data_IF_437660066062
#
_entry.id   IF_437660066062
#
_cell.length_a   1.000
_cell.length_b   1.000
_cell.length_c   1.000
_cell.angle_alpha   90.00
_cell.angle_beta   90.00
_cell.angle_gamma   90.00
#
_symmetry.space_group_name_H-M   'P 1'
#
loop_
_entity.id
_entity.type
_entity.pdbx_description
1 polymer ?
#
# COMPACT_ATOMS: atom_id res chain seq x y z
N UNK A 1 -15.23 2.33 44.25
CA UNK A 1 -15.83 1.47 43.15
C UNK A 1 -14.52 1.33 41.69
N UNK A 2 -13.98 -0.21 41.53
CA UNK A 2 -12.83 -0.05 40.84
C UNK A 2 -13.50 -1.03 40.12
N UNK A 3 -13.78 0.38 38.68
CA UNK A 3 -14.21 -0.58 37.77
C UNK A 3 -12.94 -1.21 36.36
N UNK A 4 -13.01 -2.06 36.09
CA UNK A 4 -12.57 -2.68 34.98
C UNK A 4 -11.73 -1.98 33.81
N UNK A 5 -10.36 -1.15 34.51
CA UNK A 5 -9.55 -0.31 33.54
C UNK A 5 -8.28 -0.80 32.75
N UNK A 6 -8.34 -2.11 32.76
CA UNK A 6 -7.33 -2.68 32.70
C UNK A 6 -7.49 -3.47 31.37
N UNK A 7 -8.44 -4.02 30.96
CA UNK A 7 -8.31 -5.04 30.16
C UNK A 7 -8.72 -3.88 28.67
N UNK A 8 -9.27 -3.01 28.38
CA UNK A 8 -9.48 -2.31 27.59
C UNK A 8 -7.93 -1.40 26.76
N UNK A 9 -7.29 -1.12 28.06
CA UNK A 9 -5.92 -0.68 27.82
C UNK A 9 -4.87 -1.26 27.36
N UNK A 10 -5.03 -2.39 27.88
CA UNK A 10 -3.95 -3.29 27.38
C UNK A 10 -4.37 -4.14 26.26
N UNK A 11 -5.39 -4.17 25.72
CA UNK A 11 -6.13 -4.60 24.28
C UNK A 11 -5.11 -2.94 23.07
N UNK A 12 -5.43 -2.09 23.48
CA UNK A 12 -4.85 -1.12 23.03
C UNK A 12 -3.60 -0.75 22.76
N UNK A 13 -2.95 -0.99 23.53
CA UNK A 13 -1.24 -0.78 23.35
C UNK A 13 -0.53 -1.77 22.25
N UNK A 14 -1.20 -3.07 22.44
CA UNK A 14 -1.02 -4.17 21.24
C UNK A 14 -1.61 -3.64 19.92
N UNK A 15 -2.12 -2.76 19.73
CA UNK A 15 -2.75 -2.16 18.22
C UNK A 15 -1.87 -1.62 17.88
N UNK A 16 -2.00 -1.68 16.81
CA UNK A 16 -0.66 -0.12 15.89
C UNK A 16 -1.87 -0.03 14.54
N UNK A 17 -0.94 1.25 13.69
CA UNK A 17 -1.59 1.86 13.02
C UNK A 17 -0.56 1.24 11.50
N UNK A 18 -1.81 0.82 10.31
CA UNK A 18 -1.25 0.63 9.06
C UNK A 18 -2.00 1.19 8.22
N UNK A 19 -0.41 1.96 7.28
CA UNK A 19 -0.86 2.74 6.05
C UNK A 19 -0.59 1.58 4.91
N UNK A 20 -2.04 2.09 4.08
CA UNK A 20 -2.33 1.00 3.19
C UNK A 20 -2.73 1.76 1.67
N UNK A 21 -2.00 1.96 0.54
CA UNK A 21 -1.90 2.30 -0.68
C UNK A 21 -2.53 1.38 -1.72
N UNK A 22 -2.06 0.23 -1.50
CA UNK A 22 -2.46 -1.00 -2.91
C UNK A 22 -3.76 -1.56 -2.65
N UNK A 23 -3.17 -2.54 -2.75
CA UNK A 23 -4.71 -4.05 -2.71
C UNK A 23 -5.31 -3.77 -1.81
N UNK A 24 -4.48 -3.30 -0.37
CA UNK A 24 -4.92 -3.95 0.86
C UNK A 24 -5.60 -2.44 1.61
N UNK A 25 -6.23 -1.85 0.44
CA UNK A 25 -7.41 -0.84 0.40
C UNK A 25 -8.62 -1.54 0.46
N UNK A 26 -8.74 -2.68 0.32
CA UNK A 26 -9.99 -2.91 -0.85
C UNK A 26 -10.35 -4.06 0.53
N UNK A 27 -11.51 -3.54 1.22
CA UNK A 27 -11.86 -3.62 2.63
C UNK A 27 -12.15 -5.42 2.81
N UNK A 28 -12.74 -6.16 1.71
CA UNK A 28 -13.14 -7.42 1.05
C UNK A 28 -11.87 -8.56 1.13
N UNK A 29 -10.79 -7.60 0.84
CA UNK A 29 -9.52 -8.39 0.91
C UNK A 29 -9.04 -8.38 2.08
N UNK A 30 -9.07 -7.28 2.82
CA UNK A 30 -8.12 -7.27 4.26
C UNK A 30 -9.31 -7.75 5.24
N UNK A 31 -11.04 -8.06 4.83
CA UNK A 31 -11.63 -8.95 5.84
C UNK A 31 -11.05 -10.29 5.85
N UNK A 32 -10.85 -11.06 5.05
CA UNK A 32 -9.97 -12.32 4.74
C UNK A 32 -8.60 -12.30 4.91
N UNK A 33 -7.89 -11.39 4.74
CA UNK A 33 -6.01 -11.55 5.27
C UNK A 33 -6.19 -11.25 6.36
N UNK A 34 -6.76 -9.96 7.07
CA UNK A 34 -6.44 -9.46 8.52
C UNK A 34 -8.20 -9.44 9.07
N UNK A 35 -8.50 -10.18 9.87
CA UNK A 35 -9.74 -10.52 9.85
C UNK A 35 -10.26 -9.62 11.40
N UNK A 36 -9.01 -9.48 12.20
CA UNK A 36 -9.22 -8.11 13.50
C UNK A 36 -8.78 -6.68 12.81
N UNK A 37 -8.51 -6.74 11.50
CA UNK A 37 -7.84 -5.27 11.04
C UNK A 37 -9.55 -4.30 11.10
N UNK A 38 -9.00 -2.98 11.59
CA UNK A 38 -10.64 -2.22 11.54
C UNK A 38 -9.96 -0.76 10.44
N UNK A 39 -11.07 -0.14 9.57
CA UNK A 39 -10.36 0.42 8.93
C UNK A 39 -10.33 1.90 9.79
N UNK A 40 -10.00 2.95 9.60
CA UNK A 40 -9.83 4.42 10.95
C UNK A 40 -9.98 4.94 10.14
N UNK A 41 -9.64 5.26 8.79
CA UNK A 41 -9.64 6.63 8.24
C UNK A 41 -9.02 6.46 7.03
N UNK A 42 -9.56 7.80 6.08
CA UNK A 42 -8.62 7.76 5.04
C UNK A 42 -7.62 8.87 5.20
N UNK A 43 -6.59 9.26 4.13
CA UNK A 43 -5.46 10.81 3.76
C UNK A 43 -4.98 10.45 2.79
N UNK A 44 -4.73 12.34 2.73
CA UNK A 44 -3.76 12.41 1.82
C UNK A 44 -1.86 12.67 2.33
N UNK A 45 -1.28 12.19 1.88
CA UNK A 45 0.34 12.25 2.51
C UNK A 45 1.02 12.67 1.23
N UNK A 46 1.45 14.19 2.10
CA UNK A 46 2.61 14.98 1.00
C UNK A 46 3.60 14.19 0.54
N UNK A 47 4.60 14.51 -0.34
CA UNK A 47 5.45 14.24 -1.15
C UNK A 47 6.28 13.15 -1.05
N UNK A 48 5.03 12.16 -1.29
CA UNK A 48 4.75 10.89 -1.99
C UNK A 48 4.12 10.50 -2.58
N UNK A 49 4.67 9.42 -4.06
CA UNK A 49 3.46 9.18 -4.73
C UNK A 49 3.36 7.86 -4.75
N UNK A 50 2.47 7.44 -5.34
CA UNK A 50 2.03 5.88 -6.08
C UNK A 50 2.79 5.46 -7.37
N UNK A 51 3.56 4.23 -7.42
CA UNK A 51 4.12 3.59 -8.80
C UNK A 51 3.56 2.17 -8.57
N UNK A 52 3.92 1.92 -9.81
CA UNK A 52 3.68 0.20 -10.38
C UNK A 52 4.74 -0.19 -10.63
N UNK A 53 5.19 -1.46 -9.74
CA UNK A 53 6.24 -2.09 -10.33
C UNK A 53 5.64 -3.60 -11.09
N UNK A 54 4.35 -3.85 -11.69
CA UNK A 54 3.40 -4.96 -11.31
C UNK A 54 2.31 -4.92 -10.54
N UNK A 55 2.66 -4.42 -9.39
CA UNK A 55 2.18 -4.57 -7.95
C UNK A 55 2.79 -2.96 -7.82
N UNK A 56 1.61 -2.53 -6.50
CA UNK A 56 1.81 -0.96 -6.10
C UNK A 56 3.02 -1.01 -5.09
N UNK A 57 3.64 0.65 -5.17
CA UNK A 57 4.51 0.81 -4.76
C UNK A 57 4.75 2.21 -4.51
N UNK A 58 5.22 2.80 -3.16
CA UNK A 58 5.50 4.15 -3.08
C UNK A 58 6.68 4.63 -2.86
N UNK A 59 7.17 5.55 -3.63
CA UNK A 59 8.27 6.59 -3.67
C UNK A 59 8.11 8.04 -3.08
N UNK A 60 9.80 8.40 -2.75
CA UNK A 60 9.35 9.96 -2.31
C UNK A 60 9.06 10.79 -3.44
N UNK A 61 8.40 11.91 -3.80
CA UNK A 61 8.31 12.67 -5.07
C UNK A 61 9.22 13.52 -4.73
N UNK A 62 9.95 14.16 -6.11
CA UNK A 62 10.99 15.19 -5.88
C UNK A 62 9.79 16.40 -5.70
N UNK A 63 8.72 16.34 -6.00
CA UNK A 63 7.38 17.17 -5.86
C UNK A 63 7.04 17.27 -4.31
N UNK A 64 7.44 18.32 -3.55
CA UNK A 64 6.93 18.11 -2.33
C UNK A 64 5.05 18.34 -1.92
N UNK A 65 4.72 18.83 -3.40
CA UNK A 65 3.13 18.69 -3.20
C UNK A 65 2.38 17.67 -4.02
N UNK A 66 3.23 16.72 -4.01
CA UNK A 66 2.49 15.39 -4.64
C UNK A 66 1.93 15.11 -3.39
N UNK A 67 0.84 14.26 -3.51
CA UNK A 67 -0.18 13.52 -2.61
C UNK A 67 -0.13 12.08 -2.85
N UNK A 68 -0.10 11.51 -2.02
CA UNK A 68 -0.01 10.27 -1.90
C UNK A 68 -1.88 9.45 -1.30
N UNK A 69 -2.93 9.59 -1.70
CA UNK A 69 -4.15 8.59 -1.23
C UNK A 69 -3.85 7.24 -0.46
N UNK A 70 -4.31 7.16 0.93
CA UNK A 70 -4.05 6.04 1.73
C UNK A 70 -5.56 5.78 2.35
N UNK A 71 -5.23 4.22 2.87
CA UNK A 71 -6.37 3.96 3.92
C UNK A 71 -5.50 3.79 4.79
N UNK A 72 -6.05 4.26 6.46
CA UNK A 72 -5.16 3.99 7.66
C UNK A 72 -6.19 2.55 8.07
N UNK A 73 -5.58 1.55 8.43
CA UNK A 73 -5.72 0.22 9.29
C UNK A 73 -5.58 0.69 10.63
N UNK A 74 -6.26 0.12 11.49
CA UNK A 74 -5.80 -0.72 12.84
C UNK A 74 -5.98 -1.95 12.87
N UNK A 75 -4.69 -2.63 13.31
CA UNK A 75 -4.02 -3.92 13.34
C UNK A 75 -3.73 -4.66 14.53
N UNK A 76 -3.99 -5.58 14.90
CA UNK A 76 -3.21 -6.45 16.06
C UNK A 76 -2.00 -7.31 15.52
N UNK A 77 -1.19 -7.60 16.59
CA UNK A 77 0.06 -8.08 15.99
C UNK A 77 -0.29 -9.48 15.02
N UNK A 78 -1.56 -10.19 15.48
CA UNK A 78 -1.11 -11.43 14.54
C UNK A 78 -1.63 -10.60 12.53
N UNK A 79 -2.47 -9.48 12.81
CA UNK A 79 -2.42 -9.07 11.31
C UNK A 79 -1.25 -8.73 10.54
N UNK A 80 -0.27 -8.39 11.38
CA UNK A 80 1.08 -7.63 10.99
C UNK A 80 1.57 -8.85 10.69
N UNK A 81 1.38 -9.96 10.94
CA UNK A 81 2.30 -11.12 10.41
C UNK A 81 1.70 -11.27 9.31
N UNK A 82 0.23 -11.80 8.95
CA UNK A 82 0.15 -12.10 8.04
C UNK A 82 0.07 -11.13 6.81
N UNK A 83 0.39 -10.02 6.96
CA UNK A 83 0.40 -8.65 6.35
C UNK A 83 2.15 -8.89 5.74
N UNK A 84 3.03 -9.22 6.76
CA UNK A 84 4.41 -9.72 6.59
C UNK A 84 4.54 -11.13 5.59
N UNK A 85 3.66 -12.49 5.94
CA UNK A 85 3.92 -13.19 4.78
C UNK A 85 3.01 -12.78 3.08
N UNK A 86 2.11 -11.99 3.49
CA UNK A 86 1.78 -11.62 2.09
C UNK A 86 2.68 -10.68 1.66
N UNK A 87 3.19 -9.43 1.81
CA UNK A 87 4.11 -8.87 1.18
C UNK A 87 5.13 -8.98 1.23
N UNK A 88 5.66 -10.47 1.36
CA UNK A 88 7.03 -11.23 1.81
C UNK A 88 8.20 -10.43 2.21
N UNK A 89 7.44 -10.40 3.36
CA UNK A 89 8.90 -8.87 4.34
C UNK A 89 9.62 -9.99 5.29
N UNK A 90 10.74 -9.68 5.08
CA UNK A 90 11.70 -10.84 5.54
C UNK A 90 13.05 -9.88 6.82
N UNK A 91 12.98 -9.64 7.99
CA UNK A 91 13.89 -8.92 8.64
C UNK A 91 15.26 -8.91 8.60
N UNK A 92 15.80 -10.26 7.92
CA UNK A 92 16.69 -10.17 6.80
C UNK A 92 17.20 -8.99 5.77
N UNK A 93 16.27 -7.97 5.77
CA UNK A 93 16.00 -7.07 4.41
C UNK A 93 16.51 -7.83 2.94
N UNK A 94 16.25 -9.55 2.97
CA UNK A 94 16.02 -10.10 1.89
C UNK A 94 14.75 -10.38 0.99
N UNK A 95 13.57 -9.81 1.71
CA UNK A 95 12.25 -9.84 1.24
C UNK A 95 11.75 -9.07 -0.24
N UNK A 96 10.83 -9.40 -0.55
CA UNK A 96 9.97 -8.63 -1.51
C UNK A 96 10.03 -6.77 -0.96
N UNK A 97 9.59 -7.05 0.04
CA UNK A 97 9.29 -5.41 0.26
C UNK A 97 10.12 -5.28 1.46
N UNK A 98 10.07 -4.13 2.27
CA UNK A 98 11.04 -3.51 3.46
C UNK A 98 9.71 -2.93 3.89
N UNK A 99 9.62 -2.84 5.54
CA UNK A 99 8.81 -2.21 6.61
C UNK A 99 9.08 -0.63 6.58
N UNK A 100 8.87 0.16 6.54
CA UNK A 100 8.72 2.17 6.55
C UNK A 100 8.23 2.18 7.23
N UNK A 101 8.44 4.28 7.47
CA UNK A 101 7.19 4.47 8.16
C UNK A 101 7.30 5.52 7.41
N UNK A 102 5.89 6.19 6.90
CA UNK A 102 5.07 7.06 6.25
C UNK A 102 4.58 7.93 7.21
N UNK A 103 5.16 9.03 7.71
CA UNK A 103 4.08 9.66 8.68
C UNK A 103 3.97 9.64 9.50
N UNK A 104 5.43 8.72 10.45
CA UNK A 104 5.04 7.80 11.87
C UNK A 104 4.15 6.78 11.83
N UNK A 105 3.91 6.33 10.54
CA UNK A 105 2.74 4.91 10.34
C UNK A 105 3.35 3.98 9.34
N UNK A 106 3.60 2.66 10.36
CA UNK A 106 4.22 1.75 9.60
C UNK A 106 3.46 1.44 8.35
N UNK A 107 4.31 1.42 6.93
CA UNK A 107 3.63 0.92 5.75
C UNK A 107 5.12 -0.04 4.95
N UNK A 108 4.42 -1.03 3.54
CA UNK A 108 5.98 -1.39 2.99
C UNK A 108 6.21 -0.75 1.60
N UNK A 109 7.14 -1.27 1.54
CA UNK A 109 7.54 -0.09 0.18
C UNK A 109 8.71 -1.60 -0.37
N UNK A 110 8.48 -1.59 -1.99
CA UNK A 110 9.22 -2.61 -2.64
C UNK A 110 10.31 -2.22 -2.71
N UNK A 111 11.54 -2.75 -2.98
CA UNK A 111 12.92 -2.64 -3.14
C UNK A 111 13.31 -3.23 -4.84
N UNK A 112 13.59 -2.42 -5.55
CA UNK A 112 14.54 -3.10 -6.65
C UNK A 112 13.53 -3.63 -7.73
N UNK A 113 12.49 -3.54 -7.99
CA UNK A 113 11.72 -3.76 -9.69
C UNK A 113 11.84 -2.21 -10.73
N UNK A 114 11.62 -2.83 -11.90
CA UNK A 114 11.46 -1.49 -12.65
C UNK A 114 9.92 -1.24 -12.86
N UNK A 115 9.69 -0.02 -12.85
CA UNK A 115 8.09 0.31 -13.37
C UNK A 115 7.40 -0.24 -14.46
N UNK A 116 5.96 -0.91 -13.84
CA UNK A 116 5.31 -1.89 -15.06
C UNK A 116 3.91 -1.51 -14.79
N UNK A 117 3.24 -1.91 -15.73
CA UNK A 117 1.67 -1.53 -15.37
C UNK A 117 1.46 -3.22 -14.64
N UNK A 118 0.01 -2.64 -13.83
CA UNK A 118 -0.51 -3.86 -12.93
C UNK A 118 -1.13 -4.51 -14.01
N UNK A 119 -1.39 -5.88 -13.43
CA UNK A 119 -3.02 -6.45 -13.98
C UNK A 119 -3.73 -6.12 -13.98
N UNK A 120 -4.93 -6.19 -14.92
CA UNK A 120 -5.84 -5.60 -14.64
C UNK A 120 -6.72 -6.16 -13.03
N UNK A 121 -6.76 -7.26 -12.95
CA UNK A 121 -7.70 -7.90 -11.96
C UNK A 121 -6.85 -7.08 -10.58
N UNK A 122 -6.31 -7.33 -10.65
CA UNK A 122 -5.12 -6.00 -9.57
C UNK A 122 -5.30 -5.23 -9.33
N UNK A 123 -5.27 -4.34 -10.79
CA UNK A 123 -5.69 -2.70 -10.37
C UNK A 123 -7.41 -2.67 -10.39
N UNK A 124 -7.90 -3.75 -10.62
CA UNK A 124 -9.63 -3.28 -10.22
C UNK A 124 -9.58 -3.56 -8.82
N UNK A 125 -8.82 -4.40 -8.13
CA UNK A 125 -8.75 -4.93 -6.50
C UNK A 125 -8.73 -3.30 -5.94
N UNK A 126 -7.81 -2.55 -6.44
CA UNK A 126 -7.20 -1.48 -5.93
C UNK A 126 -8.22 -0.07 -5.90
N UNK A 127 -8.90 -0.26 -7.16
CA UNK A 127 -9.86 0.50 -7.74
C UNK A 127 -10.76 0.69 -7.01
N UNK A 128 -11.49 -0.59 -6.54
CA UNK A 128 -12.45 -1.19 -5.38
C UNK A 128 -12.28 -0.47 -4.32
N UNK A 129 -11.10 -0.69 -3.77
CA UNK A 129 -10.14 -0.12 -2.18
C UNK A 129 -10.30 1.50 -2.25
N UNK A 130 -9.93 2.18 -3.28
CA UNK A 130 -10.59 3.61 -4.07
C UNK A 130 -11.77 3.57 -3.36
N UNK A 131 -12.91 3.43 -3.63
CA UNK A 131 -14.04 3.42 -3.53
C UNK A 131 -14.08 3.31 -1.72
N UNK A 132 -14.03 2.15 -1.64
CA UNK A 132 -14.20 1.55 0.13
C UNK A 132 -13.84 2.67 0.83
N UNK A 133 -12.48 3.50 0.61
CA UNK A 133 -11.77 4.66 1.54
C UNK A 133 -12.67 5.97 0.93
N UNK A 134 -13.23 6.52 0.09
CA UNK A 134 -13.83 7.43 -1.33
C UNK A 134 -12.60 8.48 -1.25
N UNK A 135 -11.63 7.75 -1.42
CA UNK A 135 -10.28 8.53 -2.30
C UNK A 135 -10.58 8.56 -4.18
N UNK A 136 -9.87 9.30 -4.34
CA UNK A 136 -9.92 10.34 -5.51
C UNK A 136 -9.06 9.23 -6.51
N UNK A 137 -9.83 8.86 -7.48
CA UNK A 137 -9.21 7.67 -8.55
C UNK A 137 -8.34 8.21 -9.17
N UNK A 138 -8.15 9.60 -9.56
CA UNK A 138 -7.50 9.88 -10.64
C UNK A 138 -5.96 9.18 -10.33
N UNK A 139 -5.27 9.71 -8.98
CA UNK A 139 -4.69 9.17 -8.79
C UNK A 139 -4.13 8.20 -9.15
N UNK A 140 -4.73 7.28 -9.32
CA UNK A 140 -4.28 5.88 -9.47
C UNK A 140 -4.59 5.60 -10.80
N UNK A 141 -5.32 5.80 -11.20
CA UNK A 141 -5.63 6.25 -13.10
C UNK A 141 -3.87 6.83 -13.46
N UNK A 142 -3.32 8.01 -13.02
CA UNK A 142 -2.85 8.72 -13.29
C UNK A 142 -1.04 7.66 -13.15
N UNK A 143 -1.00 7.04 -12.00
CA UNK A 143 0.09 5.90 -11.90
C UNK A 143 0.03 4.96 -12.99
N UNK A 144 -0.84 4.59 -12.84
CA UNK A 144 -1.19 3.64 -13.98
C UNK A 144 -1.08 3.89 -15.44
N UNK A 145 -1.23 4.55 -15.78
CA UNK A 145 -1.54 5.60 -17.01
C UNK A 145 0.80 5.83 -16.95
N UNK A 146 0.93 6.35 -16.14
CA UNK A 146 2.50 6.31 -16.25
C UNK A 146 3.28 5.17 -16.40
N UNK A 147 3.05 3.82 -15.78
CA UNK A 147 3.50 2.68 -15.21
C UNK A 147 3.45 2.02 -16.92
N UNK A 148 2.39 2.35 -17.69
CA UNK A 148 2.10 1.48 -19.19
C UNK A 148 2.96 2.83 -20.20
N UNK A 149 3.18 4.01 -19.54
CA UNK A 149 4.04 4.50 -20.69
C UNK A 149 5.64 4.47 -20.59
N UNK A 150 6.11 3.95 -19.17
CA UNK A 150 7.56 3.76 -19.13
C UNK A 150 7.65 2.31 -19.54
N UNK A 151 7.11 1.56 -19.20
CA UNK A 151 6.73 -0.04 -19.69
C UNK A 151 6.75 0.13 -21.46
N UNK A 152 5.85 0.80 -22.41
CA UNK A 152 5.75 0.83 -23.57
C UNK A 152 7.56 1.72 -24.19
N UNK A 153 7.60 2.63 -23.42
CA UNK A 153 9.12 3.14 -24.24
C UNK A 153 10.03 2.04 -23.97
N UNK A 154 10.14 1.68 -22.82
CA UNK A 154 11.23 0.36 -22.77
C UNK A 154 11.44 -0.61 -23.68
N UNK A 155 9.72 -1.33 -24.07
CA UNK A 155 9.75 -2.32 -24.66
C UNK A 155 10.15 -1.54 -26.33
N UNK A 156 9.70 -0.37 -26.87
CA UNK A 156 9.64 0.36 -28.12
C UNK A 156 11.43 0.11 -28.35
N UNK A 157 12.09 0.84 -27.33
CA UNK A 157 13.73 0.83 -27.53
C UNK A 157 14.09 -0.73 -27.92
N UNK A 158 13.85 -1.55 -27.33
CA UNK A 158 14.08 -3.27 -27.47
C UNK A 158 13.38 -3.78 -29.07
N UNK A 159 11.99 -3.15 -29.34
CA UNK A 159 11.45 -3.11 -30.10
C UNK A 159 12.32 -3.00 -31.41
N UNK A 160 12.89 -2.01 -31.28
CA UNK A 160 13.71 -1.23 -32.37
C UNK A 160 15.38 -1.82 -32.76
N UNK A 161 15.75 -2.28 -31.73
CA UNK A 161 16.67 -3.52 -31.78
C UNK A 161 16.73 -3.90 -32.40
N UNK A 162 15.44 -4.94 -32.35
CA UNK A 162 14.80 -6.71 -33.05
C UNK A 162 15.14 -6.27 -34.55
N UNK A 163 14.64 -5.31 -34.83
CA UNK A 163 14.50 -5.14 -36.43
C UNK A 163 15.95 -4.62 -37.15
#
# INVERSE_FOLDING_TARGET
>A
MFTKMTTPLYKDYDKRLYLAYGSNLNKGQMAYRCPTARPVGAAMIYGWELVFRGVADIVKSKDPNMLLPVGIWEIEPGDEYELDLYEGYRKSGRGLYDKIKVSGIMTYQMTRREIARPATSYFNTILQGYHDFGLDTSYLYDAAGWAAHEENERNNVFGLEAV
#
